data_IF_741261442771
#
_entry.id   IF_741261442771
#
_cell.length_a   1.000
_cell.length_b   1.000
_cell.length_c   1.000
_cell.angle_alpha   90.00
_cell.angle_beta   90.00
_cell.angle_gamma   90.00
#
_symmetry.space_group_name_H-M   'P 1'
#
loop_
_entity.id
_entity.type
_entity.pdbx_description
1 polymer ?
#
# COMPACT_ATOMS: atom_id res chain seq x y z
N UNK A 1 38.88 -49.43 -18.66
CA UNK A 1 39.19 -48.32 -18.52
C UNK A 1 37.97 -47.56 -19.84
N UNK A 2 37.08 -46.99 -19.54
CA UNK A 2 36.04 -46.30 -20.19
C UNK A 2 36.07 -45.48 -20.30
N UNK A 3 35.42 -44.31 -20.99
CA UNK A 3 35.32 -42.87 -21.53
C UNK A 3 36.28 -41.74 -22.42
N UNK A 4 36.03 -41.29 -23.50
CA UNK A 4 35.01 -40.94 -23.89
C UNK A 4 33.85 -41.01 -25.51
N UNK A 5 33.01 -40.84 -25.12
CA UNK A 5 32.11 -41.07 -26.29
C UNK A 5 32.19 -39.20 -26.47
N UNK A 6 31.91 -38.78 -27.19
CA UNK A 6 31.37 -37.07 -27.63
C UNK A 6 30.21 -37.50 -28.10
N UNK A 7 29.34 -37.81 -27.25
CA UNK A 7 27.46 -37.25 -27.87
C UNK A 7 27.44 -35.92 -28.20
N UNK A 8 27.10 -35.80 -30.22
CA UNK A 8 26.95 -34.67 -30.17
C UNK A 8 25.53 -34.09 -29.37
N UNK A 9 25.69 -32.71 -28.85
CA UNK A 9 24.40 -32.27 -28.40
C UNK A 9 23.36 -32.16 -29.75
N UNK A 10 22.07 -32.52 -30.18
CA UNK A 10 21.55 -31.91 -30.71
C UNK A 10 21.10 -30.88 -30.59
N UNK A 11 21.66 -29.59 -31.67
CA UNK A 11 21.12 -28.36 -31.98
C UNK A 11 19.83 -28.43 -31.93
N UNK A 12 19.01 -27.87 -30.60
CA UNK A 12 17.73 -27.89 -30.71
C UNK A 12 17.48 -26.72 -31.35
N UNK A 13 16.39 -26.64 -32.27
CA UNK A 13 16.32 -25.81 -33.43
C UNK A 13 16.33 -24.30 -32.87
N UNK A 14 17.58 -23.67 -32.62
CA UNK A 14 17.38 -22.22 -32.83
C UNK A 14 16.37 -21.83 -33.83
N UNK A 15 15.80 -22.09 -34.73
CA UNK A 15 15.06 -21.42 -35.45
C UNK A 15 13.16 -21.41 -34.62
N UNK A 16 12.98 -22.52 -33.84
CA UNK A 16 11.84 -23.03 -33.05
C UNK A 16 12.15 -22.02 -31.93
N UNK A 17 13.21 -21.70 -31.61
CA UNK A 17 12.84 -21.20 -30.04
C UNK A 17 12.88 -19.29 -30.43
N UNK A 18 12.91 -18.94 -31.54
CA UNK A 18 12.74 -17.32 -31.83
C UNK A 18 11.36 -17.30 -31.74
N UNK A 19 10.38 -18.28 -32.55
CA UNK A 19 9.57 -18.20 -33.20
C UNK A 19 8.77 -18.81 -31.78
N UNK A 20 8.99 -19.23 -31.19
CA UNK A 20 8.06 -19.62 -29.63
C UNK A 20 8.34 -18.05 -28.99
N UNK A 21 9.00 -17.54 -29.11
CA UNK A 21 9.32 -16.50 -28.04
C UNK A 21 8.38 -15.06 -28.65
N UNK A 22 8.46 -14.94 -29.93
CA UNK A 22 7.37 -14.35 -30.89
C UNK A 22 6.23 -14.92 -30.94
N UNK A 23 5.59 -15.97 -31.05
CA UNK A 23 4.08 -16.44 -30.46
C UNK A 23 3.85 -16.20 -29.43
N UNK A 24 4.50 -16.50 -28.09
CA UNK A 24 3.94 -15.74 -27.00
C UNK A 24 3.73 -14.46 -26.48
N UNK A 25 4.72 -14.00 -27.44
CA UNK A 25 4.74 -12.32 -27.20
C UNK A 25 4.07 -11.67 -27.49
N UNK A 26 3.32 -12.39 -28.75
CA UNK A 26 1.82 -11.63 -29.55
C UNK A 26 0.61 -12.00 -28.77
N UNK A 27 0.71 -12.79 -27.31
CA UNK A 27 -0.09 -13.06 -26.81
C UNK A 27 -0.29 -12.61 -25.36
N UNK A 28 0.17 -11.91 -24.89
CA UNK A 28 0.52 -11.32 -23.49
C UNK A 28 -0.23 -10.05 -23.59
N UNK A 29 -1.36 -9.50 -22.70
CA UNK A 29 -1.76 -8.65 -22.60
C UNK A 29 -1.35 -7.46 -22.42
N UNK A 30 -1.54 -6.13 -22.69
CA UNK A 30 -0.68 -5.21 -21.84
C UNK A 30 0.91 -5.27 -22.51
N UNK A 31 1.42 -5.92 -23.49
CA UNK A 31 2.62 -5.54 -23.74
C UNK A 31 3.63 -4.28 -23.72
N UNK A 32 2.89 -3.28 -23.89
CA UNK A 32 3.04 -1.97 -23.81
C UNK A 32 3.93 -1.69 -21.87
N UNK A 33 3.58 -2.12 -21.34
CA UNK A 33 3.83 -2.16 -20.04
C UNK A 33 4.95 -2.65 -19.29
N UNK A 34 5.48 -3.63 -20.73
CA UNK A 34 6.77 -4.65 -20.48
C UNK A 34 8.37 -3.60 -21.25
N UNK A 35 9.53 -3.85 -20.77
CA UNK A 35 10.37 -3.74 -21.26
C UNK A 35 11.32 -4.75 -21.59
N UNK A 36 11.54 -4.20 -23.23
CA UNK A 36 12.48 -5.70 -24.01
C UNK A 36 13.83 -4.75 -24.53
N UNK A 37 14.89 -6.13 -24.30
CA UNK A 37 16.23 -5.38 -24.63
C UNK A 37 16.81 -6.73 -25.61
N UNK A 38 17.13 -6.38 -26.66
CA UNK A 38 17.90 -7.46 -27.91
C UNK A 38 19.40 -7.37 -27.03
N UNK A 39 19.82 -6.88 -26.09
CA UNK A 39 21.41 -6.85 -25.79
C UNK A 39 21.47 -8.48 -25.81
N UNK A 40 22.78 -9.01 -26.80
CA UNK A 40 23.49 -10.22 -26.80
C UNK A 40 23.75 -10.79 -25.04
N UNK A 41 23.95 -12.26 -25.14
CA UNK A 41 23.82 -12.46 -23.71
C UNK A 41 24.77 -12.04 -23.14
N UNK A 42 26.21 -11.96 -23.98
CA UNK A 42 27.32 -11.89 -23.60
C UNK A 42 27.81 -10.32 -23.17
N UNK A 43 26.78 -9.49 -23.39
CA UNK A 43 26.83 -7.87 -23.19
C UNK A 43 25.77 -7.04 -21.91
N UNK A 44 24.86 -8.71 -21.47
CA UNK A 44 24.11 -8.14 -20.47
C UNK A 44 24.95 -8.18 -19.15
N UNK A 45 24.96 -7.10 -18.43
CA UNK A 45 25.60 -6.85 -17.08
C UNK A 45 25.31 -7.99 -16.13
N UNK A 46 26.02 -8.02 -15.35
CA UNK A 46 26.42 -8.89 -14.05
C UNK A 46 25.59 -8.20 -13.00
N UNK A 47 24.29 -9.28 -12.82
CA UNK A 47 23.60 -8.65 -11.85
C UNK A 47 23.90 -8.50 -10.37
N UNK A 48 24.23 -7.81 -9.70
CA UNK A 48 24.70 -8.13 -8.16
C UNK A 48 23.82 -7.42 -7.23
N UNK A 49 23.27 -7.36 -6.24
CA UNK A 49 22.77 -6.59 -5.10
C UNK A 49 23.67 -5.90 -4.84
N UNK A 50 23.40 -4.27 -4.83
CA UNK A 50 24.29 -3.37 -4.62
C UNK A 50 24.83 -2.35 -5.52
N UNK A 51 25.45 -1.32 -4.89
CA UNK A 51 26.76 -1.09 -5.65
C UNK A 51 27.95 -1.85 -5.96
N UNK A 52 28.12 -2.25 -7.19
CA UNK A 52 29.30 -2.34 -7.25
C UNK A 52 30.50 -1.79 -8.08
N UNK A 53 31.49 -1.81 -6.95
CA UNK A 53 32.73 -0.96 -7.37
C UNK A 53 33.74 -1.82 -7.55
N UNK A 54 33.82 -1.57 -9.13
CA UNK A 54 34.73 -1.37 -9.64
C UNK A 54 36.48 -0.95 -9.14
N UNK A 55 37.23 -1.43 -8.60
CA UNK A 55 38.28 -1.06 -8.58
C UNK A 55 39.69 -1.45 -9.38
N UNK A 56 40.15 -0.59 -10.71
CA UNK A 56 41.11 -1.27 -11.25
C UNK A 56 42.01 -0.01 -11.02
N UNK A 57 43.63 -0.49 -11.70
CA UNK A 57 44.62 -0.23 -11.32
C UNK A 57 45.66 -0.64 -12.69
N UNK A 58 45.01 0.95 -13.57
CA UNK A 58 44.96 0.71 -14.99
C UNK A 58 46.51 1.70 -15.33
N UNK A 59 46.85 3.21 -14.42
CA UNK A 59 47.53 4.04 -14.43
C UNK A 59 48.44 4.22 -13.14
N UNK A 60 48.41 2.71 -12.29
CA UNK A 60 48.69 3.46 -10.78
C UNK A 60 48.04 4.39 -9.89
N UNK A 61 46.59 5.18 -10.25
CA UNK A 61 45.56 5.36 -9.26
C UNK A 61 44.32 4.49 -9.32
N UNK A 62 43.86 4.16 -7.99
CA UNK A 62 42.35 3.89 -8.05
C UNK A 62 41.32 4.36 -8.52
N UNK A 63 40.77 3.62 -9.67
CA UNK A 63 39.41 3.96 -10.58
C UNK A 63 38.52 3.28 -9.64
N UNK A 64 37.60 4.26 -9.24
CA UNK A 64 36.09 3.83 -9.00
C UNK A 64 35.26 4.08 -9.84
N UNK A 65 34.25 2.76 -10.39
CA UNK A 65 33.41 3.01 -11.60
C UNK A 65 32.51 2.35 -10.94
N UNK A 66 31.07 3.06 -10.23
CA UNK A 66 29.73 2.19 -10.11
C UNK A 66 29.04 1.81 -11.11
N UNK A 67 28.96 0.51 -11.48
CA UNK A 67 27.79 0.04 -12.67
C UNK A 67 26.49 0.11 -12.55
N UNK A 68 25.80 0.44 -13.83
CA UNK A 68 24.87 0.99 -14.27
C UNK A 68 24.01 -0.59 -13.28
N UNK A 69 23.16 -0.22 -12.65
CA UNK A 69 22.16 -0.84 -11.99
C UNK A 69 21.15 -1.52 -12.97
N UNK A 70 21.48 -2.82 -13.32
CA UNK A 70 20.78 -3.65 -14.47
C UNK A 70 18.75 -3.76 -14.16
N UNK A 71 17.84 -3.45 -14.99
CA UNK A 71 16.52 -3.26 -14.65
C UNK A 71 16.57 -4.92 -14.08
N UNK A 72 15.50 -5.06 -13.02
CA UNK A 72 15.26 -6.39 -12.85
C UNK A 72 13.90 -7.05 -13.73
N UNK A 73 13.25 -6.14 -14.00
CA UNK A 73 11.99 -6.43 -14.77
C UNK A 73 12.83 -6.84 -16.50
N UNK A 74 13.26 -6.21 -16.70
CA UNK A 74 13.49 -5.92 -18.35
C UNK A 74 14.10 -7.47 -19.08
N UNK A 75 13.02 -8.00 -19.91
CA UNK A 75 13.00 -8.72 -21.03
C UNK A 75 13.95 -9.13 -21.69
N UNK A 76 15.41 -9.91 -21.64
CA UNK A 76 16.26 -10.04 -22.81
C UNK A 76 15.71 -11.41 -23.74
N UNK A 77 15.65 -10.53 -24.84
CA UNK A 77 15.40 -11.56 -25.88
C UNK A 77 16.26 -12.54 -26.55
N UNK A 78 17.46 -12.45 -26.33
CA UNK A 78 18.95 -13.02 -26.40
C UNK A 78 19.15 -14.38 -25.77
N UNK A 79 18.56 -14.16 -24.60
CA UNK A 79 18.59 -15.08 -23.95
C UNK A 79 17.62 -16.64 -23.97
N UNK A 80 18.25 -17.57 -23.87
CA UNK A 80 17.34 -18.74 -24.34
C UNK A 80 16.06 -19.05 -23.19
N UNK A 81 15.22 -19.41 -23.91
CA UNK A 81 13.81 -20.24 -23.68
C UNK A 81 14.25 -21.46 -23.58
N UNK A 82 13.29 -22.71 -22.63
CA UNK A 82 13.11 -23.79 -23.40
C UNK A 82 12.05 -24.21 -22.21
N UNK A 83 10.61 -24.84 -23.44
CA UNK A 83 9.44 -25.50 -22.82
C UNK A 83 9.31 -26.26 -21.67
N UNK A 84 8.69 -26.27 -20.86
CA UNK A 84 8.03 -27.20 -19.53
C UNK A 84 7.31 -27.96 -20.14
N UNK A 85 6.88 -29.40 -19.21
CA UNK A 85 5.94 -29.83 -19.30
C UNK A 85 4.32 -29.38 -18.47
N UNK A 86 4.86 -29.43 -17.26
CA UNK A 86 4.12 -28.20 -15.80
C UNK A 86 4.60 -27.29 -15.31
N UNK A 87 3.89 -26.34 -14.90
CA UNK A 87 4.58 -24.96 -13.95
C UNK A 87 5.20 -25.95 -12.72
N UNK A 88 5.20 -27.11 -12.36
CA UNK A 88 5.52 -27.47 -11.37
C UNK A 88 6.97 -28.49 -11.22
N UNK A 89 7.43 -28.38 -12.61
CA UNK A 89 8.97 -28.69 -12.97
C UNK A 89 9.89 -27.12 -12.33
N UNK A 90 9.37 -26.31 -12.47
CA UNK A 90 10.16 -24.88 -12.35
C UNK A 90 10.42 -24.48 -10.38
N UNK A 91 11.49 -24.30 -10.34
CA UNK A 91 11.87 -24.43 -9.04
C UNK A 91 11.94 -22.67 -8.95
N UNK A 92 11.32 -22.61 -7.54
CA UNK A 92 10.83 -20.76 -6.83
C UNK A 92 12.52 -19.83 -7.37
N UNK A 93 11.74 -18.52 -7.61
CA UNK A 93 12.98 -17.49 -8.10
C UNK A 93 13.81 -17.54 -6.60
N UNK A 94 14.79 -16.83 -6.37
CA UNK A 94 15.69 -15.98 -5.32
C UNK A 94 15.07 -15.11 -4.73
N UNK A 95 15.44 -14.81 -3.97
CA UNK A 95 14.78 -13.23 -3.05
C UNK A 95 15.46 -12.32 -3.81
N UNK A 96 14.70 -11.20 -4.12
CA UNK A 96 15.26 -10.23 -5.02
C UNK A 96 15.40 -10.77 -7.09
N UNK A 97 14.10 -11.27 -7.11
CA UNK A 97 14.84 -11.83 -8.36
C UNK A 97 14.95 -10.90 -9.44
N UNK A 98 15.04 -11.41 -11.10
CA UNK A 98 15.45 -10.56 -12.09
C UNK A 98 15.33 -11.96 -13.14
N UNK A 99 14.67 -10.98 -14.45
CA UNK A 99 14.58 -12.24 -15.89
C UNK A 99 16.05 -12.28 -16.25
N UNK A 100 17.27 -12.07 -16.18
CA UNK A 100 18.44 -12.29 -16.68
C UNK A 100 19.07 -13.29 -16.09
N UNK A 101 18.80 -13.31 -14.55
CA UNK A 101 19.15 -14.57 -13.78
C UNK A 101 18.27 -16.13 -13.89
N UNK A 102 17.01 -15.54 -14.31
CA UNK A 102 16.24 -16.54 -14.98
C UNK A 102 17.19 -17.51 -15.62
N UNK A 103 16.66 -19.01 -15.04
CA UNK A 103 16.82 -20.22 -15.91
C UNK A 103 15.91 -20.28 -17.53
N UNK A 104 16.60 -21.09 -18.82
CA UNK A 104 15.65 -21.21 -19.83
C UNK A 104 14.23 -21.04 -19.56
N UNK A 105 13.93 -22.08 -18.66
CA UNK A 105 12.37 -22.93 -17.76
C UNK A 105 12.01 -21.93 -17.41
N UNK A 106 12.64 -21.33 -16.41
CA UNK A 106 11.87 -19.83 -15.55
C UNK A 106 11.29 -19.18 -16.52
N UNK A 107 12.16 -18.42 -17.55
CA UNK A 107 11.91 -17.89 -18.36
C UNK A 107 10.76 -17.92 -19.09
N UNK A 108 10.43 -19.51 -19.62
CA UNK A 108 9.28 -19.64 -20.19
C UNK A 108 8.20 -20.24 -19.33
N UNK A 109 8.45 -20.25 -18.41
CA UNK A 109 7.25 -20.51 -17.01
C UNK A 109 6.82 -19.07 -16.72
N UNK A 110 7.37 -17.73 -16.76
CA UNK A 110 7.23 -17.02 -16.96
C UNK A 110 6.40 -15.38 -17.68
N UNK A 111 6.96 -15.75 -19.16
CA UNK A 111 6.15 -15.49 -20.08
C UNK A 111 5.34 -15.72 -20.58
N UNK A 112 4.88 -17.40 -19.64
CA UNK A 112 3.49 -17.91 -20.32
C UNK A 112 2.96 -17.54 -19.16
N UNK A 113 3.41 -17.15 -17.79
CA UNK A 113 2.11 -16.51 -16.77
C UNK A 113 1.76 -15.08 -16.96
N UNK A 114 2.97 -13.98 -18.29
CA UNK A 114 2.37 -12.74 -18.29
C UNK A 114 0.91 -13.01 -19.65
N UNK A 115 0.77 -14.05 -20.22
CA UNK A 115 -0.43 -14.15 -20.88
C UNK A 115 -1.38 -13.88 -20.50
N UNK A 116 -1.82 -14.19 -19.05
CA UNK A 116 -2.37 -14.39 -17.57
C UNK A 116 -2.00 -13.93 -16.13
N UNK A 117 -1.92 -12.91 -16.09
CA UNK A 117 -1.26 -12.63 -14.69
C UNK A 117 -1.76 -13.11 -13.42
N UNK A 118 -3.47 -13.53 -13.85
CA UNK A 118 -4.41 -13.55 -12.49
C UNK A 118 -4.35 -15.14 -12.20
N UNK A 119 -3.34 -15.92 -12.82
CA UNK A 119 -3.17 -17.19 -12.50
C UNK A 119 -2.02 -17.53 -11.50
N UNK A 120 -2.27 -18.35 -10.14
CA UNK A 120 -1.16 -18.58 -9.57
C UNK A 120 -0.13 -18.77 -9.96
N UNK A 121 0.98 -18.23 -9.09
CA UNK A 121 2.53 -18.51 -9.34
C UNK A 121 3.65 -18.35 -7.98
N UNK A 122 4.67 -18.65 -8.38
CA UNK A 122 5.54 -18.15 -7.54
C UNK A 122 5.98 -16.79 -7.30
N UNK A 123 5.78 -16.39 -5.92
CA UNK A 123 5.82 -14.76 -5.80
C UNK A 123 6.72 -13.83 -6.08
N UNK A 124 8.36 -14.41 -6.68
CA UNK A 124 9.08 -13.87 -7.86
C UNK A 124 9.07 -13.52 -8.73
N UNK A 125 7.67 -14.35 -9.43
CA UNK A 125 8.01 -14.06 -10.94
C UNK A 125 7.00 -12.97 -10.99
N UNK A 126 6.00 -12.48 -9.87
CA UNK A 126 4.97 -11.51 -9.73
C UNK A 126 5.57 -10.62 -8.94
N UNK A 127 6.95 -10.42 -8.34
CA UNK A 127 7.67 -9.26 -8.17
C UNK A 127 8.89 -8.85 -9.73
N UNK A 128 8.70 -9.76 -10.47
CA UNK A 128 9.76 -9.11 -11.34
C UNK A 128 8.70 -8.27 -12.19
N UNK A 129 7.67 -8.86 -13.02
CA UNK A 129 6.85 -7.93 -13.34
C UNK A 129 6.45 -6.53 -12.70
N UNK A 130 6.13 -7.04 -11.07
CA UNK A 130 6.23 -5.65 -10.60
C UNK A 130 6.52 -4.82 -10.75
N UNK A 131 8.30 -4.99 -10.74
CA UNK A 131 9.33 -3.79 -10.69
C UNK A 131 8.86 -3.13 -11.90
N UNK A 132 9.07 -3.49 -12.96
CA UNK A 132 8.57 -3.08 -14.49
C UNK A 132 7.20 -2.60 -14.53
N UNK A 133 6.22 -2.81 -13.47
CA UNK A 133 5.01 -2.17 -13.65
C UNK A 133 5.27 -0.77 -12.75
N UNK A 134 6.28 -0.59 -11.47
CA UNK A 134 7.17 0.64 -10.71
C UNK A 134 7.58 1.42 -11.60
N UNK A 135 8.23 1.26 -13.10
CA UNK A 135 8.71 2.19 -13.92
C UNK A 135 7.26 2.85 -14.87
N UNK A 136 6.28 2.20 -15.18
CA UNK A 136 5.63 2.74 -15.80
C UNK A 136 4.87 3.56 -14.76
N UNK A 137 4.84 2.83 -13.59
CA UNK A 137 3.65 4.39 -12.80
C UNK A 137 4.76 5.74 -12.36
N UNK A 138 6.14 5.52 -12.92
CA UNK A 138 7.04 6.76 -13.21
C UNK A 138 7.50 7.43 -14.00
N UNK A 139 7.64 6.56 -15.04
CA UNK A 139 8.00 7.09 -16.38
C UNK A 139 7.03 7.02 -17.58
N UNK A 140 6.28 6.03 -17.51
CA UNK A 140 5.38 5.21 -18.82
C UNK A 140 4.23 5.27 -18.09
N UNK A 141 3.30 4.58 -18.67
CA UNK A 141 1.34 4.85 -18.75
C UNK A 141 1.01 4.36 -17.08
N UNK A 142 1.15 5.50 -16.60
CA UNK A 142 0.67 5.47 -15.21
C UNK A 142 -0.61 4.73 -14.73
N UNK A 143 -1.94 5.22 -15.62
CA UNK A 143 -2.76 4.78 -15.18
C UNK A 143 -3.39 2.86 -15.97
N UNK A 144 -2.64 2.23 -16.38
CA UNK A 144 -2.41 0.95 -17.01
C UNK A 144 -1.45 0.30 -16.08
N UNK A 145 -0.47 1.04 -15.46
CA UNK A 145 0.35 0.15 -14.33
C UNK A 145 -0.30 0.34 -13.57
N UNK A 146 -1.17 1.31 -12.80
CA UNK A 146 -1.74 0.90 -11.87
C UNK A 146 -2.83 0.35 -11.81
N UNK A 147 -3.71 0.28 -12.63
CA UNK A 147 -4.57 -1.11 -12.75
C UNK A 147 -4.39 -2.17 -12.88
N UNK A 148 -3.18 -2.55 -13.90
CA UNK A 148 -2.17 -3.59 -13.30
C UNK A 148 -1.65 -4.23 -11.53
N UNK A 149 -1.59 -3.14 -11.39
CA UNK A 149 -1.17 -3.72 -9.74
C UNK A 149 -2.22 -3.75 -9.04
N UNK A 150 -3.58 -3.08 -9.23
CA UNK A 150 -4.58 -3.55 -8.86
C UNK A 150 -5.08 -4.96 -9.14
N UNK A 151 -5.03 -5.35 -10.25
CA UNK A 151 -5.34 -6.82 -10.71
C UNK A 151 -4.47 -7.76 -10.19
N UNK A 152 -3.12 -7.12 -10.22
CA UNK A 152 -2.32 -8.72 -9.37
C UNK A 152 -2.54 -8.41 -7.50
N UNK A 153 -2.69 -7.54 -6.95
CA UNK A 153 -3.44 -7.41 -5.64
C UNK A 153 -4.60 -8.16 -5.62
N UNK A 154 -5.65 -8.14 -6.55
CA UNK A 154 -6.69 -9.01 -6.31
C UNK A 154 -6.25 -10.71 -6.05
N UNK A 155 -5.11 -10.78 -7.37
CA UNK A 155 -4.88 -12.52 -7.17
C UNK A 155 -4.05 -13.07 -6.42
N UNK A 156 -2.82 -12.12 -5.96
CA UNK A 156 -1.56 -12.49 -5.54
C UNK A 156 -1.67 -12.29 -4.12
N UNK A 157 -2.43 -12.80 -3.05
CA UNK A 157 -1.86 -12.36 -1.30
C UNK A 157 -0.51 -12.98 -1.16
N UNK A 158 -0.14 -12.09 -1.22
CA UNK A 158 1.86 -11.96 -0.54
C UNK A 158 1.79 -10.86 0.17
N UNK A 159 1.72 -10.99 1.72
CA UNK A 159 1.84 -9.80 2.72
C UNK A 159 3.04 -8.45 2.36
N UNK A 160 3.99 -9.07 1.57
CA UNK A 160 5.41 -8.34 1.59
C UNK A 160 4.48 -6.99 0.04
N UNK A 161 4.58 -7.99 -0.82
CA UNK A 161 3.58 -7.65 -2.25
C UNK A 161 2.49 -6.61 -2.08
N UNK A 162 0.95 -6.89 -1.47
CA UNK A 162 0.65 -6.13 -0.28
C UNK A 162 0.92 -4.34 -0.12
N UNK A 163 1.82 -4.61 0.85
CA UNK A 163 2.57 -3.66 1.45
C UNK A 163 2.99 -2.63 0.44
N UNK A 164 3.99 -3.60 -0.70
CA UNK A 164 4.94 -2.42 -1.77
C UNK A 164 3.98 -1.96 -2.81
N UNK A 165 3.21 -3.09 -3.12
CA UNK A 165 2.13 -1.82 -4.02
C UNK A 165 1.58 -1.07 -3.27
N UNK A 166 1.04 -1.17 -2.36
CA UNK A 166 0.10 0.04 -1.90
C UNK A 166 1.09 1.15 -1.85
N UNK A 167 2.08 1.62 -1.00
CA UNK A 167 3.67 2.23 -1.34
C UNK A 167 3.73 2.57 -2.51
N UNK A 168 3.57 2.18 -3.25
CA UNK A 168 4.45 2.47 -4.84
C UNK A 168 2.79 3.40 -5.29
N UNK A 169 1.74 2.67 -5.63
CA UNK A 169 0.40 3.27 -5.47
C UNK A 169 0.35 4.29 -5.05
N UNK A 170 0.44 4.79 -3.98
CA UNK A 170 -0.22 5.85 -2.85
C UNK A 170 1.18 7.31 -3.98
N UNK A 171 2.60 6.85 -3.87
CA UNK A 171 3.48 7.87 -3.87
C UNK A 171 3.40 7.94 -5.79
N UNK A 172 3.20 7.08 -6.35
CA UNK A 172 3.44 7.47 -7.79
C UNK A 172 2.05 8.42 -7.95
N UNK A 173 0.93 7.66 -7.40
CA UNK A 173 -0.57 8.91 -7.55
C UNK A 173 -0.31 10.32 -6.94
N UNK A 174 0.81 10.52 -6.05
CA UNK A 174 0.79 12.04 -5.83
C UNK A 174 2.12 12.44 -6.56
N UNK A 175 2.96 11.59 -7.28
CA UNK A 175 3.99 12.57 -7.78
C UNK A 175 3.78 12.74 -9.54
N UNK A 176 2.32 12.08 -10.04
CA UNK A 176 1.68 12.52 -10.80
C UNK A 176 0.65 12.96 -10.73
N UNK A 177 0.10 13.52 -9.68
CA UNK A 177 -1.21 14.34 -9.53
C UNK A 177 -2.44 13.69 -9.89
N UNK A 178 -2.47 12.27 -9.70
CA UNK A 178 -3.67 11.38 -10.26
C UNK A 178 -4.47 11.08 -9.19
N UNK A 179 -4.38 11.47 -8.16
CA UNK A 179 -5.50 11.23 -6.72
C UNK A 179 -6.54 10.93 -7.07
N UNK A 180 -7.23 11.46 -8.57
CA UNK A 180 -8.60 10.76 -8.62
C UNK A 180 -8.29 9.62 -8.75
N UNK A 181 -7.54 8.79 -9.38
CA UNK A 181 -7.26 7.31 -9.51
C UNK A 181 -7.20 7.02 -8.02
N UNK A 182 -6.37 6.92 -7.22
CA UNK A 182 -6.30 6.68 -5.98
C UNK A 182 -7.01 6.50 -5.58
N UNK A 183 -8.31 7.48 -5.36
CA UNK A 183 -9.43 7.69 -4.92
C UNK A 183 -10.53 6.74 -5.39
N UNK A 184 -11.09 6.67 -6.47
CA UNK A 184 -11.82 5.59 -7.42
C UNK A 184 -11.42 4.49 -7.20
N UNK A 185 -10.45 4.05 -6.48
CA UNK A 185 -10.10 2.55 -6.83
C UNK A 185 -9.76 2.42 -5.51
N UNK A 186 -9.52 3.14 -4.65
CA UNK A 186 -9.11 2.85 -3.14
C UNK A 186 -9.54 1.54 -2.46
N UNK A 187 -10.91 1.76 -2.48
CA UNK A 187 -12.07 0.64 -2.00
C UNK A 187 -11.91 -0.99 -2.51
N UNK A 188 -11.52 -0.50 -4.11
CA UNK A 188 -11.72 -1.77 -4.43
C UNK A 188 -10.23 -2.50 -4.47
N UNK A 189 -9.26 -1.85 -3.86
CA UNK A 189 -7.83 -2.20 -4.06
C UNK A 189 -7.48 -2.42 -2.42
N UNK A 190 -8.48 -2.07 -1.33
CA UNK A 190 -7.88 -2.65 -0.18
C UNK A 190 -6.77 -1.45 0.46
N UNK A 191 -6.56 -0.40 -0.08
CA UNK A 191 -5.65 0.37 0.30
C UNK A 191 -5.95 0.80 1.82
N UNK A 192 -6.45 0.07 2.82
CA UNK A 192 -6.70 0.70 3.76
C UNK A 192 -5.34 1.33 5.07
N UNK A 193 -4.75 1.45 4.65
CA UNK A 193 -2.93 2.15 5.19
C UNK A 193 -2.88 3.83 5.09
N UNK A 194 -2.98 4.06 6.38
CA UNK A 194 -3.11 5.77 6.49
C UNK A 194 -1.52 6.21 6.50
N UNK A 195 -0.53 6.28 5.81
CA UNK A 195 1.18 6.11 6.06
C UNK A 195 1.55 7.59 6.47
N UNK A 196 3.01 8.16 6.52
CA UNK A 196 3.53 9.15 6.69
C UNK A 196 3.97 9.70 5.51
N UNK A 197 3.47 8.91 4.21
CA UNK A 197 3.56 9.81 3.13
C UNK A 197 2.80 10.33 2.97
N UNK A 198 0.82 10.02 3.40
CA UNK A 198 -0.33 10.42 3.03
C UNK A 198 -0.44 11.67 4.07
N UNK A 199 0.08 11.35 5.32
CA UNK A 199 -0.36 12.27 6.08
C UNK A 199 1.04 13.94 5.96
N UNK A 200 2.07 13.62 5.46
CA UNK A 200 3.10 14.86 4.90
C UNK A 200 2.58 15.60 3.41
N UNK A 201 1.73 14.39 3.05
CA UNK A 201 1.33 15.53 1.95
C UNK A 201 0.03 15.73 1.99
N UNK A 202 -1.08 15.71 2.82
CA UNK A 202 -1.65 16.21 3.65
C UNK A 202 -1.58 17.77 4.23
N UNK A 203 -0.47 17.87 5.06
CA UNK A 203 0.21 19.09 5.75
C UNK A 203 0.45 19.50 4.52
N UNK A 204 1.59 19.05 3.37
CA UNK A 204 2.08 20.05 2.43
C UNK A 204 0.67 20.51 1.26
N UNK A 205 -0.35 20.20 1.40
CA UNK A 205 -1.80 20.37 0.75
C UNK A 205 -2.67 21.26 1.69
N UNK A 206 -2.25 21.47 3.18
CA UNK A 206 -3.71 21.87 3.59
C UNK A 206 -4.57 21.30 3.96
N UNK A 207 -4.55 19.79 3.71
CA UNK A 207 -5.90 19.00 3.54
C UNK A 207 -6.50 18.79 5.14
N UNK A 208 -7.49 18.49 5.23
CA UNK A 208 -8.81 18.00 6.67
C UNK A 208 -8.25 16.43 6.13
N UNK A 209 -8.38 16.01 7.07
CA UNK A 209 -8.79 14.09 7.53
C UNK A 209 -10.09 13.88 7.65
N UNK A 210 -10.68 13.01 6.64
CA UNK A 210 -12.16 12.46 6.64
C UNK A 210 -11.99 11.60 8.19
N UNK A 211 -13.15 11.05 8.51
CA UNK A 211 -13.55 10.28 9.50
C UNK A 211 -12.75 8.75 9.18
N UNK A 212 -12.82 8.61 7.23
CA UNK A 212 -12.55 7.61 6.67
C UNK A 212 -11.03 7.21 7.37
N UNK A 213 -10.33 8.45 6.89
CA UNK A 213 -9.09 8.71 7.22
C UNK A 213 -8.43 8.16 8.76
N UNK A 214 -9.38 9.20 9.56
CA UNK A 214 -8.88 8.50 11.14
C UNK A 214 -9.33 7.03 11.76
N UNK A 215 -9.88 6.79 11.10
CA UNK A 215 -10.08 4.95 11.37
C UNK A 215 -9.06 4.48 10.24
N UNK A 216 -8.65 4.51 9.72
CA UNK A 216 -7.38 3.95 8.85
C UNK A 216 -5.95 4.15 10.06
N UNK A 217 -5.91 5.53 10.90
CA UNK A 217 -4.94 6.03 11.31
C UNK A 217 -5.03 4.75 12.61
N UNK A 218 -6.33 5.24 12.89
CA UNK A 218 -6.53 4.28 14.45
C UNK A 218 -6.51 3.02 13.99
N UNK A 219 -6.50 1.89 12.89
CA UNK A 219 -5.82 0.42 12.88
C UNK A 219 -4.20 0.60 12.36
N UNK A 220 -3.51 1.85 11.83
CA UNK A 220 -1.96 1.51 12.18
C UNK A 220 -1.72 2.25 13.34
N UNK A 221 -2.32 2.76 14.26
CA UNK A 221 -1.95 3.36 15.51
C UNK A 221 -2.18 1.91 16.44
N UNK A 222 -3.03 1.09 15.67
CA UNK A 222 -3.40 -0.24 17.16
C UNK A 222 -4.52 0.34 18.28
N UNK A 223 -5.21 1.53 18.10
CA UNK A 223 -6.47 1.81 18.63
C UNK A 223 -7.21 0.72 18.34
N UNK A 224 -7.77 0.32 16.98
CA UNK A 224 -8.69 -0.06 16.52
C UNK A 224 -9.06 -1.41 17.53
N UNK A 225 -10.31 -1.30 18.24
CA UNK A 225 -10.40 -2.57 19.10
C UNK A 225 -11.58 -3.74 18.68
N UNK A 226 -11.72 -4.86 19.12
CA UNK A 226 -12.58 -5.75 18.78
C UNK A 226 -13.72 -5.51 18.63
N UNK A 227 -14.52 -4.61 19.31
CA UNK A 227 -15.39 -4.59 19.92
C UNK A 227 -16.21 -3.29 19.05
N UNK A 228 -15.72 -3.23 18.10
CA UNK A 228 -15.75 -2.36 17.06
C UNK A 228 -16.27 -3.50 15.59
N UNK A 229 -16.01 -4.41 15.71
CA UNK A 229 -16.67 -5.24 14.84
C UNK A 229 -18.28 -5.41 14.55
N UNK A 230 -18.35 -5.71 13.27
CA UNK A 230 -19.88 -5.31 13.18
C UNK A 230 -20.87 -4.34 13.47
N UNK A 231 -20.03 -3.23 14.08
CA UNK A 231 -20.35 -1.62 14.38
C UNK A 231 -19.55 -0.39 13.45
N UNK A 232 -19.33 -1.07 12.57
CA UNK A 232 -17.94 -0.31 11.74
C UNK A 232 -18.71 1.17 10.79
N UNK A 233 -20.21 0.94 10.79
CA UNK A 233 -20.91 2.33 10.20
C UNK A 233 -20.77 3.29 11.38
N UNK A 234 -21.52 2.39 12.42
CA UNK A 234 -21.83 3.23 13.63
C UNK A 234 -20.29 4.20 14.27
N UNK A 235 -19.42 3.13 14.34
CA UNK A 235 -18.30 3.53 14.66
C UNK A 235 -18.03 4.97 13.74
N UNK A 236 -17.92 5.27 13.00
CA UNK A 236 -17.65 6.14 11.99
C UNK A 236 -18.64 7.37 12.31
N UNK A 237 -19.59 6.98 12.61
CA UNK A 237 -20.82 8.52 13.02
C UNK A 237 -20.33 9.02 14.03
N UNK A 238 -20.06 7.96 15.25
CA UNK A 238 -19.46 8.48 16.92
C UNK A 238 -18.29 9.43 16.14
N UNK A 239 -17.04 8.94 14.91
CA UNK A 239 -16.20 10.03 14.87
C UNK A 239 -16.71 10.86 14.33
N UNK A 240 -17.89 11.08 13.15
CA UNK A 240 -18.43 12.31 12.56
C UNK A 240 -18.80 13.39 14.08
N UNK A 241 -19.40 12.85 14.84
CA UNK A 241 -19.63 13.48 16.01
C UNK A 241 -19.14 14.18 16.81
N UNK A 242 -18.01 13.18 17.51
CA UNK A 242 -16.37 13.67 17.92
C UNK A 242 -15.84 15.03 17.64
N UNK A 243 -15.73 14.89 15.59
CA UNK A 243 -15.31 15.95 15.07
C UNK A 243 -15.95 16.78 15.22
N UNK A 244 -17.51 17.09 15.20
CA UNK A 244 -18.33 17.92 14.79
C UNK A 244 -18.18 18.92 16.54
N UNK A 245 -18.27 18.14 17.24
CA UNK A 245 -18.31 18.52 18.88
C UNK A 245 -17.04 19.43 19.03
N UNK A 246 -15.65 18.43 19.30
CA UNK A 246 -14.49 19.17 19.38
C UNK A 246 -14.32 19.69 18.58
N UNK A 247 -14.22 19.83 17.21
CA UNK A 247 -13.53 21.02 16.14
C UNK A 247 -14.54 21.80 15.16
N UNK A 248 -15.92 21.46 15.32
CA UNK A 248 -17.03 22.56 14.79
C UNK A 248 -17.02 21.72 13.32
N UNK A 249 -16.69 20.72 12.85
CA UNK A 249 -16.31 20.79 11.71
C UNK A 249 -16.63 18.86 11.40
N UNK A 250 -17.28 17.97 10.12
CA UNK A 250 -17.40 17.03 10.51
C UNK A 250 -15.73 16.10 9.72
N UNK A 251 -14.89 16.72 9.48
CA UNK A 251 -13.44 16.83 9.41
C UNK A 251 -12.29 17.07 10.47
N UNK A 252 -11.12 16.29 10.52
CA UNK A 252 -10.07 17.02 11.52
C UNK A 252 -9.77 18.11 10.86
N UNK A 253 -9.60 19.07 11.44
CA UNK A 253 -8.48 20.11 10.74
C UNK A 253 -6.61 19.70 11.08
N UNK A 254 -6.07 19.23 10.09
CA UNK A 254 -4.97 18.66 10.25
C UNK A 254 -3.77 19.19 9.47
N UNK A 255 -4.62 20.11 8.36
CA UNK A 255 -3.21 20.61 7.52
C UNK A 255 -2.36 21.85 8.14
N UNK A 256 -2.33 22.65 8.56
CA UNK A 256 -1.88 23.44 9.47
C UNK A 256 -2.21 23.21 11.03
N UNK A 257 -2.45 22.24 11.96
CA UNK A 257 -2.56 21.54 13.05
C UNK A 257 -1.19 21.42 13.85
N UNK A 258 -0.26 21.07 13.28
CA UNK A 258 0.81 20.74 13.89
C UNK A 258 1.65 21.51 13.38
N UNK A 259 3.04 21.53 13.96
CA UNK A 259 4.30 21.88 13.85
C UNK A 259 5.67 20.55 13.30
N UNK A 260 5.85 20.16 12.17
CA UNK A 260 5.96 19.21 11.85
C UNK A 260 7.52 19.64 11.73
N UNK A 261 8.36 20.85 11.52
CA UNK A 261 9.58 21.39 11.66
C UNK A 261 10.46 20.27 12.55
N UNK A 262 10.30 19.69 13.61
CA UNK A 262 10.12 19.55 15.08
C UNK A 262 10.27 18.07 14.94
N UNK A 263 9.91 17.28 13.75
CA UNK A 263 9.68 15.84 13.41
C UNK A 263 10.55 15.24 13.66
N UNK A 264 11.31 14.00 13.92
CA UNK A 264 12.14 13.41 13.41
C UNK A 264 11.91 13.17 11.72
N UNK A 265 12.80 12.97 10.90
CA UNK A 265 12.52 12.11 9.73
C UNK A 265 13.19 10.96 9.85
N UNK A 266 12.03 10.11 9.02
CA UNK A 266 12.76 8.83 8.22
C UNK A 266 12.78 8.59 7.30
N UNK A 267 13.47 7.61 6.08
CA UNK A 267 13.20 6.45 4.89
C UNK A 267 12.20 6.22 5.15
N UNK A 268 11.31 5.93 4.30
CA UNK A 268 10.07 5.37 4.58
C UNK A 268 10.11 4.16 2.62
N UNK A 269 9.96 3.08 2.68
CA UNK A 269 9.97 2.29 1.36
C UNK A 269 8.83 2.80 0.59
N UNK A 270 9.08 3.12 -0.65
CA UNK A 270 8.32 4.16 -1.81
C UNK A 270 8.22 3.16 -2.65
N UNK A 271 9.57 2.69 -2.84
CA UNK A 271 9.54 1.32 -3.86
C UNK A 271 10.40 0.36 -4.05
N UNK A 272 9.76 -1.08 -4.38
CA UNK A 272 10.52 -2.53 -4.42
C UNK A 272 11.57 -2.46 -4.97
N UNK A 273 11.60 -2.05 -6.51
CA UNK A 273 12.67 -2.40 -7.72
C UNK A 273 13.82 -1.14 -7.40
N UNK A 274 14.70 -2.62 -7.12
CA UNK A 274 15.83 -2.30 -6.35
C UNK A 274 17.38 -1.50 -7.56
N UNK A 275 16.56 -1.49 -8.96
CA UNK A 275 17.30 -0.85 -9.75
C UNK A 275 17.31 1.03 -9.84
N UNK A 276 16.10 1.08 -8.60
CA UNK A 276 16.44 2.97 -8.42
C UNK A 276 17.03 3.28 -7.41
N UNK A 277 17.42 4.78 -7.50
CA UNK A 277 17.94 5.34 -7.16
C UNK A 277 17.49 5.32 -5.36
N UNK A 278 18.57 4.95 -4.28
CA UNK A 278 18.13 4.82 -3.09
C UNK A 278 16.81 5.93 -2.60
N UNK A 279 17.47 7.12 -2.76
CA UNK A 279 16.03 8.52 -2.25
C UNK A 279 15.28 8.52 -3.11
N UNK A 280 14.54 7.35 -4.29
CA UNK A 280 13.59 7.56 -5.02
C UNK A 280 13.11 5.82 -4.33
N UNK A 281 13.72 4.92 -3.97
CA UNK A 281 12.81 4.09 -2.63
C UNK A 281 12.50 4.13 -1.84
N UNK A 282 13.47 4.73 -1.01
CA UNK A 282 13.55 5.37 0.15
C UNK A 282 13.20 7.32 0.72
N UNK A 283 12.35 7.73 0.14
CA UNK A 283 12.42 8.77 0.58
C UNK A 283 11.99 9.34 1.88
N UNK A 284 12.64 10.62 2.13
CA UNK A 284 12.42 11.16 3.35
C UNK A 284 11.24 11.51 3.71
N UNK A 285 10.66 10.88 4.81
CA UNK A 285 9.19 11.74 5.40
C UNK A 285 9.50 11.98 6.92
N UNK A 286 8.63 13.12 7.13
CA UNK A 286 8.06 12.97 8.86
C UNK A 286 7.58 11.79 8.95
N UNK A 287 8.19 11.54 10.42
CA UNK A 287 8.05 10.43 11.32
C UNK A 287 5.94 11.06 12.00
N UNK A 288 5.05 11.08 11.56
CA UNK A 288 3.92 12.25 12.15
C UNK A 288 3.44 11.09 13.06
N UNK A 289 3.19 9.71 12.44
CA UNK A 289 2.62 8.63 12.79
C UNK A 289 3.10 8.75 14.73
N UNK A 290 4.10 8.69 14.65
CA UNK A 290 5.03 8.48 16.19
C UNK A 290 5.43 9.50 16.74
N UNK A 291 4.87 10.95 16.58
CA UNK A 291 5.50 12.31 17.02
C UNK A 291 4.05 12.11 18.02
N UNK A 292 4.99 12.32 19.27
CA UNK A 292 3.93 12.47 20.55
C UNK A 292 2.50 13.24 20.35
N UNK A 293 2.61 14.96 19.58
CA UNK A 293 1.37 15.69 19.82
C UNK A 293 0.54 15.01 18.99
N UNK A 294 0.45 14.25 17.89
CA UNK A 294 0.23 13.76 16.87
C UNK A 294 -0.76 12.48 17.43
N UNK A 295 -0.27 11.51 18.32
CA UNK A 295 -0.44 10.78 18.95
C UNK A 295 -1.73 10.86 19.59
N UNK A 296 -1.29 11.83 20.70
CA UNK A 296 -1.94 12.30 21.73
C UNK A 296 -3.19 12.74 21.45
N UNK A 297 -3.82 13.63 20.37
CA UNK A 297 -4.87 14.39 19.57
C UNK A 297 -5.38 13.05 18.72
N UNK A 298 -4.64 12.19 18.46
CA UNK A 298 -5.54 10.92 17.42
C UNK A 298 -6.39 10.34 18.99
N UNK A 299 -5.10 9.70 19.71
CA UNK A 299 -5.99 9.39 20.84
C UNK A 299 -6.77 9.70 21.50
N UNK A 300 -7.09 11.04 21.93
CA UNK A 300 -8.28 11.61 22.07
C UNK A 300 -8.91 11.57 21.40
N UNK A 301 -9.44 11.68 19.95
CA UNK A 301 -10.51 11.52 19.22
C UNK A 301 -10.83 10.56 18.90
N UNK A 302 -10.39 9.28 19.09
CA UNK A 302 -10.55 8.04 19.57
C UNK A 302 -11.19 7.29 20.31
N UNK A 303 -10.69 7.77 21.97
CA UNK A 303 -11.18 7.57 22.88
C UNK A 303 -12.68 8.32 23.14
N UNK A 304 -12.83 9.26 22.63
CA UNK A 304 -14.39 10.06 22.49
C UNK A 304 -15.22 9.29 21.95
N UNK A 305 -14.72 9.03 20.68
CA UNK A 305 -15.86 8.21 19.99
C UNK A 305 -16.28 6.75 20.20
N UNK A 306 -15.24 5.99 21.00
CA UNK A 306 -15.12 4.95 21.09
C UNK A 306 -16.15 4.55 22.10
N UNK A 307 -15.97 5.57 23.49
CA UNK A 307 -17.08 6.35 24.44
C UNK A 307 -18.17 6.42 24.18
N UNK A 308 -18.32 7.09 23.09
CA UNK A 308 -19.91 6.79 22.25
C UNK A 308 -20.35 5.93 21.46
N UNK A 309 -19.74 5.57 21.56
CA UNK A 309 -19.98 3.60 20.68
C UNK A 309 -20.55 3.04 21.71
N UNK A 310 -19.96 2.90 22.87
CA UNK A 310 -20.38 2.16 23.86
C UNK A 310 -21.51 2.44 24.48
N UNK A 311 -21.95 3.92 24.32
CA UNK A 311 -23.63 4.57 24.54
C UNK A 311 -24.63 3.81 23.73
N UNK A 312 -24.24 3.84 22.59
CA UNK A 312 -25.00 3.42 21.37
C UNK A 312 -25.35 2.19 21.50
N UNK A 313 -24.33 0.98 21.34
CA UNK A 313 -24.40 -0.10 21.95
C UNK A 313 -25.16 -0.49 23.08
N UNK A 314 -25.26 0.10 24.02
CA UNK A 314 -25.90 0.19 25.15
C UNK A 314 -27.52 0.65 24.76
N UNK A 315 -27.59 1.65 24.20
CA UNK A 315 -28.83 2.00 23.42
C UNK A 315 -29.64 0.85 23.01
N UNK A 316 -28.83 0.30 21.74
CA UNK A 316 -29.48 -0.60 21.15
C UNK A 316 -29.64 -2.13 21.46
N UNK A 317 -29.17 -2.58 22.32
CA UNK A 317 -29.29 -3.82 22.94
C UNK A 317 -30.46 -3.74 23.88
N UNK A 318 -30.67 -2.56 24.41
CA UNK A 318 -32.12 -1.85 25.12
C UNK A 318 -32.91 -1.91 24.56
N UNK A 319 -33.43 -1.04 23.30
CA UNK A 319 -34.02 -1.27 21.80
C UNK A 319 -34.73 -2.39 21.59
N UNK A 320 -33.47 -3.58 21.48
CA UNK A 320 -33.58 -4.66 20.78
C UNK A 320 -34.25 -5.50 21.99
N UNK A 321 -34.00 -5.70 23.59
CA UNK A 321 -34.80 -6.61 24.53
C UNK A 321 -35.95 -5.62 24.36
N UNK A 322 -36.56 -4.39 24.72
CA UNK A 322 -37.62 -3.76 24.82
C UNK A 322 -38.77 -3.39 24.02
N UNK A 323 -38.19 -4.13 22.21
CA UNK A 323 -38.48 -3.81 20.78
C UNK A 323 -39.19 -2.48 20.92
N UNK A 324 -38.73 -1.35 21.19
CA UNK A 324 -38.51 0.02 21.25
C UNK A 324 -38.83 0.40 19.70
N UNK A 325 -39.94 1.67 19.53
CA UNK A 325 -39.88 2.22 18.33
C UNK A 325 -38.81 3.40 17.78
N UNK A 326 -38.43 3.94 16.55
CA UNK A 326 -37.71 4.96 16.43
C UNK A 326 -37.47 6.17 17.60
N UNK A 327 -38.81 6.23 17.75
CA UNK A 327 -39.48 7.72 18.84
C UNK A 327 -38.91 7.47 20.14
N UNK A 328 -39.26 6.05 20.37
CA UNK A 328 -38.73 5.59 22.24
C UNK A 328 -37.17 5.48 21.77
N UNK A 329 -36.46 5.38 21.22
CA UNK A 329 -34.73 5.01 20.54
C UNK A 329 -34.71 6.17 21.06
N UNK A 330 -35.32 7.65 20.82
CA UNK A 330 -34.36 8.85 20.71
C UNK A 330 -34.92 9.16 21.99
N UNK A 331 -35.91 9.22 22.33
CA UNK A 331 -36.46 9.47 24.07
C UNK A 331 -35.59 8.69 25.16
N UNK A 332 -35.21 8.15 24.65
CA UNK A 332 -34.12 6.89 25.68
C UNK A 332 -32.57 7.35 25.35
N UNK A 333 -32.16 8.10 24.19
CA UNK A 333 -31.21 8.95 24.06
C UNK A 333 -30.93 9.66 24.64
N UNK A 334 -32.16 10.75 24.65
CA UNK A 334 -32.10 11.82 25.54
C UNK A 334 -32.14 11.48 26.81
N UNK A 335 -33.29 10.67 27.29
CA UNK A 335 -32.93 10.37 28.74
C UNK A 335 -31.62 9.89 29.49
N UNK A 336 -31.20 9.47 28.56
CA UNK A 336 -29.59 8.55 29.29
C UNK A 336 -28.53 9.81 29.17
N UNK A 337 -28.75 10.60 28.11
CA UNK A 337 -27.83 11.99 28.49
C UNK A 337 -28.06 12.93 29.20
N UNK A 338 -29.41 13.18 29.41
CA UNK A 338 -29.74 14.26 30.50
C UNK A 338 -29.25 13.59 32.19
N UNK A 339 -29.47 11.92 32.39
CA UNK A 339 -29.16 11.41 33.27
C UNK A 339 -27.45 11.80 33.56
N UNK A 340 -26.72 11.39 32.30
CA UNK A 340 -25.02 11.89 32.76
C UNK A 340 -24.71 13.10 32.98
N UNK A 341 -25.54 13.98 32.44
CA UNK A 341 -25.21 15.65 32.84
C UNK A 341 -25.50 15.49 33.98
N UNK A 342 -26.70 15.23 34.54
CA UNK A 342 -26.75 15.09 36.01
C UNK A 342 -25.72 14.59 36.94
N UNK A 343 -25.11 13.24 36.11
CA UNK A 343 -24.17 12.97 37.47
C UNK A 343 -22.78 13.55 37.70
N UNK A 344 -22.12 14.15 36.12
CA UNK A 344 -21.68 15.24 36.02
C UNK A 344 -21.76 16.56 37.05
N UNK A 345 -22.53 17.28 37.14
CA UNK A 345 -22.88 17.95 37.87
C UNK A 345 -23.25 18.04 39.38
N UNK A 346 -23.44 16.61 39.65
CA UNK A 346 -23.40 16.28 41.27
C UNK A 346 -22.62 15.54 41.65
N UNK A 347 -21.59 14.75 40.88
CA UNK A 347 -20.10 14.83 40.93
C UNK A 347 -19.07 16.05 41.01
N UNK A 348 -19.78 17.29 40.85
CA UNK A 348 -19.09 18.47 40.57
C UNK A 348 -17.84 18.65 39.32
N UNK A 349 -17.97 17.65 39.03
CA UNK A 349 -17.29 17.69 37.27
C UNK A 349 -17.77 19.02 36.21
N UNK A 350 -18.91 19.00 36.32
CA UNK A 350 -19.66 20.68 35.33
C UNK A 350 -20.05 20.97 36.27
N UNK A 351 -20.01 22.74 36.19
CA UNK A 351 -20.68 23.95 36.82
C UNK A 351 -22.22 24.10 36.63
N UNK A 352 -22.50 24.24 37.33
CA UNK A 352 -23.83 24.93 37.18
C UNK A 352 -24.68 25.22 35.76
N UNK A 353 -23.72 26.80 36.05
CA UNK A 353 -23.88 27.40 34.64
C UNK A 353 -24.06 26.43 32.91
N UNK A 354 -22.92 25.86 32.80
CA UNK A 354 -22.55 25.03 32.21
C UNK A 354 -23.42 23.62 32.26
N UNK A 355 -23.76 23.19 32.82
CA UNK A 355 -24.85 22.15 33.15
C UNK A 355 -26.00 22.89 32.66
N UNK A 356 -26.61 24.32 32.89
CA UNK A 356 -27.90 24.31 32.63
C UNK A 356 -28.13 24.78 31.37
N UNK A 357 -26.64 25.22 30.30
CA UNK A 357 -26.63 25.31 29.57
C UNK A 357 -26.74 23.97 28.68
N UNK A 358 -25.51 23.11 28.69
CA UNK A 358 -25.51 21.75 28.03
C UNK A 358 -27.19 21.28 28.03
N UNK A 359 -28.24 21.20 29.17
CA UNK A 359 -29.88 20.99 29.25
C UNK A 359 -30.51 21.69 28.26
N UNK A 360 -30.08 22.59 28.00
CA UNK A 360 -30.85 23.56 27.27
C UNK A 360 -30.60 23.49 25.70
N UNK A 361 -29.84 23.09 25.29
CA UNK A 361 -29.56 22.72 24.28
C UNK A 361 -29.59 21.28 23.82
N UNK A 362 -29.55 20.45 24.69
CA UNK A 362 -30.55 19.01 24.64
C UNK A 362 -31.79 19.31 24.41
N UNK A 363 -32.65 20.07 25.08
CA UNK A 363 -34.01 20.22 24.95
C UNK A 363 -34.32 20.87 23.37
N UNK A 364 -33.45 21.38 22.97
CA UNK A 364 -33.91 22.38 22.08
C UNK A 364 -33.81 21.90 20.42
N UNK A 365 -32.72 20.21 20.36
CA UNK A 365 -32.46 19.19 19.73
C UNK A 365 -33.45 17.82 19.57
N UNK A 366 -34.68 18.06 20.68
CA UNK A 366 -35.80 17.05 21.10
C UNK A 366 -36.84 17.42 20.10
#
# INVERSE_FOLDING_TARGET
>A
MGIFNFSKSKKGDVSTINNQAIAIKKQIPNLELLYFSDLPANKIPHIGMGFVINISFIDGSPQIREEEKLDPSTIFTSLPISKIKSQEEVESLPYWPNYASMSPKQRFAYLTWLQDVTNPIDTGYVFTYYYGLERQLLFGDFEKAFNEIIKLRKHHDNKSFQKYSENALIFSSFYNNRLDILLKDSEQASLDRFSNIQLQFAINQNLNLSPQNLISIFKELKLYKSLIKGFEELFEKCVINTLSTEYNSTYFPFGNKFDISKIKTRKEQAFANYSFPEELRYPEVKDILNSKDFKNEITKIFNYSYEELKKEKAILRKVKKDNLTVVEKQKLRLQKEKNRLKKLYDTNVLKKDEYELLIQKLESES
#
